data_IF_740179691607
#
_entry.id   IF_740179691607
#
_cell.length_a   1.000
_cell.length_b   1.000
_cell.length_c   1.000
_cell.angle_alpha   90.00
_cell.angle_beta   90.00
_cell.angle_gamma   90.00
#
_symmetry.space_group_name_H-M   'P 1'
#
loop_
_entity.id
_entity.type
_entity.pdbx_description
1 polymer ?
#
# COMPACT_ATOMS: atom_id res chain seq x y z
N UNK A 1 7.14 -3.96 27.28
CA UNK A 1 8.15 -2.73 27.03
C UNK A 1 8.39 -3.17 25.80
N UNK A 2 8.91 -4.35 25.51
CA UNK A 2 9.42 -5.00 23.80
C UNK A 2 8.92 -4.73 22.99
N UNK A 3 7.79 -4.74 22.52
CA UNK A 3 7.44 -4.31 21.01
C UNK A 3 7.35 -2.98 19.96
N UNK A 4 7.59 -1.77 21.08
CA UNK A 4 7.69 -0.67 20.20
C UNK A 4 9.24 -0.38 20.12
N UNK A 5 10.58 -0.91 21.04
CA UNK A 5 11.60 -1.17 20.82
C UNK A 5 11.99 -2.01 19.25
N UNK A 6 11.61 -3.25 18.95
CA UNK A 6 11.44 -3.94 17.92
C UNK A 6 10.96 -3.19 16.65
N UNK A 7 9.56 -2.76 16.53
CA UNK A 7 9.00 -2.05 15.61
C UNK A 7 9.76 -0.51 14.71
N UNK A 8 10.58 0.05 16.03
CA UNK A 8 11.61 1.18 15.38
C UNK A 8 13.05 1.29 14.60
N UNK A 9 13.57 -0.27 14.99
CA UNK A 9 14.68 -0.54 14.16
C UNK A 9 14.34 -1.89 13.48
N UNK A 10 13.33 -2.10 12.33
CA UNK A 10 12.90 -3.08 11.92
C UNK A 10 12.88 -2.89 10.16
N UNK A 11 13.46 -2.81 9.49
CA UNK A 11 13.89 -2.65 7.94
C UNK A 11 12.71 -2.97 7.00
N UNK A 12 12.40 -4.05 7.55
CA UNK A 12 11.21 -4.74 6.57
C UNK A 12 9.36 -4.09 7.29
N UNK A 13 9.20 -3.50 8.26
CA UNK A 13 8.47 -2.76 8.61
C UNK A 13 8.18 -1.76 7.80
N UNK A 14 9.75 -0.96 7.82
CA UNK A 14 10.05 0.45 6.20
C UNK A 14 9.84 0.38 5.02
N UNK A 15 10.31 -1.21 4.90
CA UNK A 15 9.91 -1.33 3.46
C UNK A 15 8.40 -1.67 3.22
N UNK A 16 7.35 -2.23 4.20
CA UNK A 16 6.00 -2.46 4.39
C UNK A 16 5.53 -1.03 3.84
N UNK A 17 5.63 -0.25 5.11
CA UNK A 17 5.42 1.29 4.83
C UNK A 17 5.68 2.03 3.48
N UNK A 18 6.51 1.53 2.95
CA UNK A 18 7.14 2.57 1.43
C UNK A 18 6.50 2.17 0.65
N UNK A 19 6.53 0.66 0.65
CA UNK A 19 6.01 0.10 -0.43
C UNK A 19 4.27 0.22 -0.59
N UNK A 20 3.76 0.32 -0.10
CA UNK A 20 2.21 1.01 0.74
C UNK A 20 2.02 2.44 0.00
N UNK A 21 3.12 3.77 0.50
CA UNK A 21 3.21 4.70 0.16
C UNK A 21 3.36 4.39 -1.51
N UNK A 22 4.46 4.38 -1.98
CA UNK A 22 4.36 4.06 -3.77
C UNK A 22 3.15 3.56 -4.38
N UNK A 23 2.83 2.56 -4.05
CA UNK A 23 1.77 2.03 -4.36
C UNK A 23 0.46 3.01 -4.47
N UNK A 24 0.32 3.97 -3.29
CA UNK A 24 -0.58 4.66 -3.08
C UNK A 24 -0.37 5.57 -3.75
N UNK A 25 0.65 6.48 -4.03
CA UNK A 25 1.47 7.73 -5.09
C UNK A 25 0.45 7.14 -6.31
N UNK A 26 1.19 6.15 -6.93
CA UNK A 26 1.20 5.61 -8.61
C UNK A 26 -0.32 5.85 -8.35
N UNK A 27 -1.38 4.77 -7.80
CA UNK A 27 -2.91 4.99 -8.03
C UNK A 27 -3.56 6.12 -7.76
N UNK A 28 -2.93 7.34 -6.83
CA UNK A 28 -3.99 7.96 -6.57
C UNK A 28 -3.51 9.05 -8.00
N UNK A 29 -2.02 9.27 -8.52
CA UNK A 29 -1.48 10.05 -9.71
C UNK A 29 -2.20 9.91 -11.03
N UNK A 30 -2.22 8.39 -11.36
CA UNK A 30 -2.86 7.99 -12.13
C UNK A 30 -4.63 7.83 -12.46
N UNK A 31 -5.28 7.99 -11.34
CA UNK A 31 -6.31 8.66 -11.05
C UNK A 31 -6.81 10.00 -11.48
N UNK A 32 -6.28 10.55 -11.09
CA UNK A 32 -5.89 11.86 -10.91
C UNK A 32 -5.73 12.94 -12.35
N UNK A 33 -4.42 12.44 -12.71
CA UNK A 33 -4.73 12.13 -14.08
C UNK A 33 -5.48 12.11 -15.31
N UNK A 34 -6.54 11.15 -14.93
CA UNK A 34 -7.07 10.86 -16.05
C UNK A 34 -8.71 11.13 -15.82
N UNK A 35 -8.38 12.25 -14.78
CA UNK A 35 -9.92 13.03 -14.46
C UNK A 35 -10.00 14.57 -15.45
N UNK A 36 -9.09 14.70 -15.85
CA UNK A 36 -8.37 16.00 -17.13
C UNK A 36 -8.35 15.16 -18.87
N UNK A 37 -8.60 13.92 -18.86
CA UNK A 37 -8.91 13.07 -20.05
C UNK A 37 -10.34 12.95 -20.65
N UNK A 38 -10.42 13.18 -21.83
CA UNK A 38 -11.84 12.13 -22.08
C UNK A 38 -12.07 10.65 -21.87
N UNK A 39 -13.39 10.92 -22.38
CA UNK A 39 -14.10 9.47 -21.38
C UNK A 39 -13.28 7.91 -22.36
N UNK A 40 -12.92 8.36 -23.73
CA UNK A 40 -12.22 7.20 -24.76
C UNK A 40 -11.11 6.76 -24.06
N UNK A 41 -10.33 7.63 -23.58
CA UNK A 41 -8.83 7.44 -23.14
C UNK A 41 -9.28 6.96 -21.48
N UNK A 42 -10.31 7.42 -20.35
CA UNK A 42 -10.80 6.95 -19.64
C UNK A 42 -10.54 5.36 -19.46
N UNK A 43 -12.00 5.10 -20.10
CA UNK A 43 -12.02 3.78 -20.53
C UNK A 43 -10.92 2.80 -21.24
N UNK A 44 -10.15 3.20 -21.73
CA UNK A 44 -8.36 2.88 -22.10
C UNK A 44 -7.65 2.35 -21.05
N UNK A 45 -7.94 2.95 -19.95
CA UNK A 45 -7.00 2.96 -19.07
C UNK A 45 -7.63 2.34 -17.47
N UNK A 46 -8.91 1.83 -17.69
CA UNK A 46 -9.35 1.46 -16.29
C UNK A 46 -8.95 0.11 -15.92
N UNK A 47 -8.93 -0.71 -16.94
CA UNK A 47 -7.83 -2.04 -16.17
C UNK A 47 -6.77 -1.63 -15.55
N UNK A 48 -6.00 -0.51 -16.08
CA UNK A 48 -4.23 -0.43 -15.50
C UNK A 48 -4.69 0.33 -14.12
N UNK A 49 -5.67 0.78 -13.92
CA UNK A 49 -5.91 1.69 -12.88
C UNK A 49 -6.62 0.91 -11.63
N UNK A 50 -7.51 -0.45 -12.17
CA UNK A 50 -8.04 -1.56 -11.29
C UNK A 50 -7.00 -2.40 -10.51
N UNK A 51 -5.81 -2.52 -11.68
CA UNK A 51 -4.75 -3.06 -11.32
C UNK A 51 -3.62 -2.10 -10.39
N UNK A 52 -3.72 -1.43 -10.38
CA UNK A 52 -2.93 -0.27 -9.48
C UNK A 52 -3.61 -0.37 -8.11
N UNK A 53 -4.72 -0.11 -8.07
CA UNK A 53 -5.96 -0.59 -6.80
C UNK A 53 -5.72 -1.99 -5.82
N UNK A 54 -5.47 -2.82 -6.91
CA UNK A 54 -5.30 -4.24 -6.28
C UNK A 54 -4.19 -4.47 -5.68
N UNK A 55 -2.74 -3.27 -6.65
CA UNK A 55 -1.49 -3.34 -5.94
C UNK A 55 -1.38 -2.94 -4.80
N UNK A 56 -2.13 -1.92 -4.73
CA UNK A 56 -1.81 -1.09 -3.55
C UNK A 56 -2.81 -1.42 -2.25
N UNK A 57 -3.94 -2.14 -2.28
CA UNK A 57 -4.62 -2.66 -1.34
C UNK A 57 -3.95 -4.09 -1.04
N UNK A 58 -3.37 -4.66 -1.86
CA UNK A 58 -1.60 -5.79 -1.43
C UNK A 58 -1.35 -5.56 -0.54
N UNK A 59 -0.56 -4.47 -1.03
CA UNK A 59 0.64 -4.00 -0.10
C UNK A 59 0.20 -3.26 1.61
N UNK A 60 -1.38 -2.87 1.42
CA UNK A 60 -1.94 -2.19 2.99
C UNK A 60 -2.70 -3.83 3.41
N UNK A 61 -2.66 -4.77 2.64
CA UNK A 61 -3.02 -6.05 3.71
C UNK A 61 -1.67 -6.97 4.32
N UNK A 62 -0.49 -6.67 3.15
CA UNK A 62 1.06 -7.10 3.88
C UNK A 62 1.19 -6.46 5.21
N UNK A 63 1.21 -5.02 5.60
CA UNK A 63 1.73 -4.91 6.46
C UNK A 63 0.59 -4.93 7.08
N UNK A 64 -0.64 -4.73 7.22
CA UNK A 64 -1.43 -5.45 8.13
C UNK A 64 -1.63 -6.65 9.09
N UNK A 65 -1.15 -7.77 8.22
CA UNK A 65 -1.16 -8.71 8.44
C UNK A 65 0.52 -9.05 9.17
N UNK A 66 1.68 -8.33 8.74
CA UNK A 66 2.56 -8.05 10.05
C UNK A 66 2.36 -7.36 10.94
N UNK A 67 1.81 -6.05 10.98
CA UNK A 67 1.30 -4.93 12.27
C UNK A 67 0.46 -6.26 13.38
N UNK A 68 0.04 -6.84 13.01
CA UNK A 68 -0.87 -8.00 13.26
C UNK A 68 -0.05 -9.42 14.28
N UNK A 69 0.74 -9.92 13.52
CA UNK A 69 1.73 -10.31 13.87
C UNK A 69 2.40 -9.77 14.68
N UNK A 70 2.88 -9.18 14.61
CA UNK A 70 4.17 -8.33 15.69
C UNK A 70 3.59 -7.99 16.76
N UNK A 71 2.10 -7.46 16.42
CA UNK A 71 1.72 -7.32 17.82
C UNK A 71 1.02 -8.32 18.87
N UNK A 72 0.67 -9.14 17.98
CA UNK A 72 -0.32 -10.05 18.56
C UNK A 72 0.66 -11.15 19.16
N UNK A 73 1.98 -11.48 18.49
CA UNK A 73 2.96 -12.41 18.96
C UNK A 73 3.55 -12.03 19.73
N UNK A 74 3.70 -10.97 20.47
CA UNK A 74 4.21 -10.47 21.66
C UNK A 74 3.66 -10.32 22.92
N UNK A 75 2.64 -10.95 23.31
CA UNK A 75 2.07 -11.21 24.47
C UNK A 75 1.43 -12.47 25.09
N UNK A 76 2.76 -13.85 24.83
CA UNK A 76 3.08 -15.30 25.03
C UNK A 76 4.14 -15.02 26.23
#
# INVERSE_FOLDING_TARGET
>A
MHTVSTLASDSYLVELVEAVELARIAWRDTVNHLQHVSDDVWLGQMEAVVCLEIQYRTQQEQLCRYLYKTVMSSGG
#
